data_IF_243000222148
#
_entry.id   IF_243000222148
#
_cell.length_a   1.000
_cell.length_b   1.000
_cell.length_c   1.000
_cell.angle_alpha   90.00
_cell.angle_beta   90.00
_cell.angle_gamma   90.00
#
_symmetry.space_group_name_H-M   'P 1'
#
loop_
_entity.id
_entity.type
_entity.pdbx_description
1 polymer ?
#
# COMPACT_ATOMS: atom_id res chain seq x y z
N UNK A 1 17.49 7.42 -7.45
CA UNK A 1 18.15 7.74 -6.29
C UNK A 1 16.45 8.25 -5.49
N UNK A 2 16.15 7.62 -4.43
CA UNK A 2 14.95 7.90 -3.37
C UNK A 2 15.28 9.49 -2.79
N UNK A 3 14.52 10.27 -2.68
CA UNK A 3 14.93 11.90 -2.48
C UNK A 3 13.57 11.77 -1.40
N UNK A 4 12.43 11.39 -1.29
CA UNK A 4 11.51 11.17 -0.23
C UNK A 4 10.40 10.70 -0.94
N UNK A 5 9.27 10.31 0.21
CA UNK A 5 9.34 10.59 1.63
C UNK A 5 10.17 9.35 2.53
N UNK A 6 10.43 10.11 3.17
CA UNK A 6 10.90 8.25 4.06
C UNK A 6 12.02 9.45 5.44
N UNK A 7 12.48 8.19 6.20
CA UNK A 7 13.43 8.69 7.23
C UNK A 7 14.67 9.62 6.63
N UNK A 8 14.89 10.86 7.38
CA UNK A 8 15.72 11.53 7.26
C UNK A 8 17.13 11.25 7.03
N UNK A 9 17.36 10.66 8.02
CA UNK A 9 18.61 10.06 8.00
C UNK A 9 18.71 8.39 7.37
N UNK A 10 18.15 8.18 6.37
CA UNK A 10 18.48 7.11 5.73
C UNK A 10 18.40 7.68 3.54
N UNK A 11 17.53 8.55 3.78
CA UNK A 11 17.49 9.55 2.69
C UNK A 11 18.97 10.43 2.64
N UNK A 12 19.45 11.16 3.54
CA UNK A 12 20.64 11.70 3.68
C UNK A 12 21.75 10.97 2.99
N UNK A 13 21.90 9.58 3.56
CA UNK A 13 23.25 8.52 3.72
C UNK A 13 23.36 8.48 1.93
N UNK A 14 21.57 7.73 1.62
CA UNK A 14 21.15 7.39 0.62
C UNK A 14 21.26 8.18 -0.88
N UNK A 15 21.61 9.45 -0.26
CA UNK A 15 21.87 10.88 -1.70
C UNK A 15 23.09 10.87 -1.31
N UNK A 16 23.40 11.07 -0.28
CA UNK A 16 25.39 11.47 -0.09
C UNK A 16 26.06 10.33 -0.85
N UNK A 17 25.58 8.82 -0.95
CA UNK A 17 26.43 7.83 -1.36
C UNK A 17 26.01 8.24 -2.88
N UNK A 18 24.86 8.30 -3.52
CA UNK A 18 24.19 8.74 -4.78
C UNK A 18 25.14 9.80 -5.53
N UNK A 19 25.41 10.96 -4.71
CA UNK A 19 26.38 11.76 -5.37
C UNK A 19 27.25 11.61 -5.02
N UNK A 20 27.90 11.03 -4.34
CA UNK A 20 29.93 10.26 -4.56
C UNK A 20 29.99 9.89 -5.75
N UNK A 21 28.62 8.56 -5.78
CA UNK A 21 28.71 7.92 -7.03
C UNK A 21 29.09 8.41 -8.92
N UNK A 22 27.67 9.72 -8.21
CA UNK A 22 27.41 10.60 -9.41
C UNK A 22 28.87 11.12 -9.82
N UNK A 23 29.21 12.04 -8.86
CA UNK A 23 30.57 12.60 -9.12
C UNK A 23 31.68 11.79 -9.66
N UNK A 24 32.14 10.76 -9.11
CA UNK A 24 33.30 9.80 -9.68
C UNK A 24 32.99 9.36 -10.56
N UNK A 25 31.97 9.07 -11.37
CA UNK A 25 31.56 8.52 -12.59
C UNK A 25 31.09 9.37 -13.79
N UNK A 26 31.17 11.21 -13.64
CA UNK A 26 30.24 11.83 -13.82
C UNK A 26 29.02 11.52 -15.05
N UNK A 27 28.36 11.50 -14.05
CA UNK A 27 26.72 11.04 -14.43
C UNK A 27 26.35 11.60 -13.86
N UNK A 28 24.61 11.99 -13.85
CA UNK A 28 23.53 13.11 -13.64
C UNK A 28 23.15 11.99 -12.64
N UNK A 29 22.77 12.81 -11.61
CA UNK A 29 21.98 11.94 -10.33
C UNK A 29 20.60 12.28 -10.90
N UNK A 30 19.38 11.83 -10.47
CA UNK A 30 17.65 11.45 -10.32
C UNK A 30 17.28 11.46 -9.34
N UNK A 31 17.00 12.28 -8.49
CA UNK A 31 16.02 12.47 -7.51
C UNK A 31 14.50 11.38 -7.80
N UNK A 32 14.21 10.52 -6.88
CA UNK A 32 12.79 9.65 -7.32
C UNK A 32 11.88 9.42 -5.91
N UNK A 33 10.90 10.01 -6.02
CA UNK A 33 9.91 10.00 -4.90
C UNK A 33 9.25 8.46 -5.04
N UNK A 34 9.72 8.06 -3.72
CA UNK A 34 9.44 7.06 -3.28
C UNK A 34 8.21 5.86 -3.40
N UNK A 35 7.26 6.94 -3.30
CA UNK A 35 5.30 6.07 -3.52
C UNK A 35 5.44 5.88 -4.99
N UNK A 36 6.27 6.74 -5.87
CA UNK A 36 6.08 6.18 -7.40
C UNK A 36 6.56 5.20 -7.53
N UNK A 37 8.01 4.73 -7.17
CA UNK A 37 8.72 3.44 -6.88
C UNK A 37 7.54 2.32 -6.75
N UNK A 38 7.09 2.04 -5.60
CA UNK A 38 5.41 1.69 -5.54
C UNK A 38 5.17 0.90 -6.77
N UNK A 39 4.43 1.96 -7.56
CA UNK A 39 3.96 2.22 -8.77
C UNK A 39 4.67 1.40 -10.15
N UNK A 40 5.67 1.81 -10.37
CA UNK A 40 6.58 1.45 -10.74
C UNK A 40 7.02 -0.23 -10.35
N UNK A 41 6.98 -0.57 -9.29
CA UNK A 41 7.25 -1.53 -9.36
C UNK A 41 6.18 -2.83 -9.90
N UNK A 42 5.03 -2.58 -9.91
CA UNK A 42 4.27 -3.36 -10.54
C UNK A 42 4.62 -3.10 -12.53
N UNK A 43 5.07 -2.08 -12.71
CA UNK A 43 5.59 -2.13 -14.05
C UNK A 43 6.94 -2.95 -14.43
N UNK A 44 7.53 -2.98 -13.28
CA UNK A 44 8.44 -4.66 -13.72
C UNK A 44 7.48 -6.14 -13.54
N UNK A 45 6.89 -5.83 -12.79
CA UNK A 45 6.24 -7.26 -13.29
C UNK A 45 5.82 -7.29 -14.04
N UNK A 46 4.62 -6.29 -14.75
CA UNK A 46 4.22 -6.52 -15.98
C UNK A 46 4.78 -5.03 -17.18
N UNK A 47 5.90 -5.55 -17.80
CA UNK A 47 6.33 -4.36 -18.68
C UNK A 47 5.45 -3.76 -19.74
N UNK A 48 4.13 -4.32 -19.81
CA UNK A 48 3.43 -3.49 -21.17
C UNK A 48 2.39 -2.86 -20.54
N UNK A 49 2.24 -2.08 -18.86
CA UNK A 49 1.88 -1.56 -17.96
C UNK A 49 1.84 -0.31 -18.36
N UNK A 50 1.22 0.51 -19.09
CA UNK A 50 0.78 2.03 -19.26
C UNK A 50 0.11 3.02 -18.21
N UNK A 51 0.22 4.02 -18.25
CA UNK A 51 -0.92 4.97 -18.02
C UNK A 51 -1.96 5.40 -19.05
N UNK A 52 -2.93 5.68 -18.50
CA UNK A 52 -3.74 6.36 -17.76
C UNK A 52 -4.15 4.78 -16.71
N UNK A 53 -3.77 4.79 -15.29
CA UNK A 53 -3.67 3.95 -14.42
C UNK A 53 -4.81 4.27 -13.31
N UNK A 54 -5.67 3.58 -12.26
CA UNK A 54 -5.64 3.61 -10.82
C UNK A 54 -4.55 3.10 -9.82
N UNK A 55 -4.01 3.73 -8.85
CA UNK A 55 -2.98 3.12 -7.81
C UNK A 55 -3.43 3.02 -6.59
N UNK A 56 -3.99 1.95 -5.70
CA UNK A 56 -3.93 1.96 -4.37
C UNK A 56 -2.53 1.42 -3.70
N UNK A 57 -1.77 2.48 -3.33
CA UNK A 57 -0.26 2.19 -2.62
C UNK A 57 -0.71 2.03 -0.93
N UNK A 58 -0.51 0.77 -0.41
CA UNK A 58 -0.44 0.38 0.72
C UNK A 58 0.89 -0.12 1.64
N UNK A 59 1.69 0.83 2.30
CA UNK A 59 2.80 0.55 3.00
C UNK A 59 2.47 0.54 4.44
N UNK A 60 3.88 0.77 5.10
CA UNK A 60 3.80 0.96 6.45
C UNK A 60 3.63 2.37 6.87
N UNK A 61 3.80 3.46 6.37
CA UNK A 61 3.11 4.93 6.21
C UNK A 61 2.48 5.24 5.27
N UNK A 62 1.93 4.78 4.32
CA UNK A 62 1.00 5.34 3.53
C UNK A 62 -0.13 4.70 2.85
N UNK A 63 -1.58 5.28 2.93
CA UNK A 63 -2.58 4.29 2.11
C UNK A 63 -3.12 5.42 1.63
N UNK A 64 -2.83 5.29 0.25
CA UNK A 64 -2.90 6.61 -0.52
C UNK A 64 -4.34 5.87 -1.79
N UNK A 65 -5.01 6.04 -2.55
CA UNK A 65 -5.49 6.19 -3.71
C UNK A 65 -5.69 7.38 -4.79
N UNK A 66 -4.46 7.33 -5.77
CA UNK A 66 -4.50 7.94 -6.96
C UNK A 66 -4.52 7.57 -8.36
N UNK A 67 -4.66 8.40 -9.23
CA UNK A 67 -4.44 8.28 -10.62
C UNK A 67 -3.73 8.84 -11.01
N UNK A 68 -3.06 7.98 -11.90
CA UNK A 68 -1.52 8.31 -12.62
C UNK A 68 -2.11 8.57 -14.36
N UNK A 69 -2.47 9.91 -14.49
CA UNK A 69 -2.47 10.09 -15.83
C UNK A 69 -1.84 10.01 -17.46
N UNK A 70 -0.42 10.05 -16.78
CA UNK A 70 0.34 10.21 -17.79
C UNK A 70 1.96 9.64 -16.52
N UNK A 71 2.80 9.38 -17.13
CA UNK A 71 4.36 8.20 -16.78
C UNK A 71 5.04 9.91 -15.72
N UNK A 72 5.27 10.19 -14.26
CA UNK A 72 5.53 11.10 -13.50
C UNK A 72 4.36 12.38 -13.38
N UNK A 73 2.99 11.40 -13.46
CA UNK A 73 2.03 12.86 -12.96
C UNK A 73 0.76 11.67 -12.27
N UNK A 74 0.48 12.20 -11.20
CA UNK A 74 -0.41 12.13 -9.97
C UNK A 74 -1.02 13.01 -9.46
N UNK A 75 -2.91 12.41 -9.71
CA UNK A 75 -3.41 12.62 -8.51
C UNK A 75 -3.75 12.38 -7.34
N UNK A 76 -4.14 12.57 -6.33
CA UNK A 76 -4.30 11.97 -4.94
C UNK A 76 -6.08 11.87 -5.31
N UNK A 77 -6.49 11.00 -5.14
CA UNK A 77 -8.22 10.62 -4.73
C UNK A 77 -8.64 10.72 -3.45
N UNK A 78 -7.51 9.57 -2.65
CA UNK A 78 -7.96 9.44 -1.52
C UNK A 78 -6.51 9.28 -0.57
N UNK A 79 -6.42 9.79 0.52
CA UNK A 79 -5.46 9.31 1.71
C UNK A 79 -5.71 8.78 2.98
N UNK A 80 -4.89 8.31 3.84
CA UNK A 80 -5.14 8.26 5.06
C UNK A 80 -5.29 9.79 5.92
N UNK A 81 -6.10 9.65 6.93
CA UNK A 81 -6.09 10.79 7.98
C UNK A 81 -5.13 10.49 9.26
N UNK A 82 -5.03 9.39 9.75
CA UNK A 82 -4.28 9.05 10.22
C UNK A 82 -3.21 8.27 10.12
N UNK A 83 -3.43 6.74 11.34
CA UNK A 83 -2.49 5.33 11.00
C UNK A 83 -2.57 5.33 9.60
N UNK A 84 -1.35 4.65 8.77
CA UNK A 84 -1.30 3.66 7.65
C UNK A 84 -1.58 1.98 7.72
N UNK A 85 -2.49 1.73 7.03
CA UNK A 85 -2.96 -0.05 6.57
C UNK A 85 -1.89 -0.44 7.46
N UNK A 86 -0.36 -0.46 7.02
CA UNK A 86 0.73 -1.41 7.62
C UNK A 86 1.48 -0.73 8.91
N UNK A 87 1.02 0.40 9.13
CA UNK A 87 1.23 0.75 10.74
C UNK A 87 -0.21 0.18 11.48
N UNK A 88 -1.36 0.13 11.17
CA UNK A 88 -2.16 -0.50 11.63
C UNK A 88 -2.00 -1.79 11.48
N UNK A 89 -1.59 -2.48 10.63
CA UNK A 89 -1.13 -4.08 11.17
C UNK A 89 -0.03 -4.63 12.43
N UNK A 90 1.16 -3.59 12.05
CA UNK A 90 2.38 -3.46 13.33
C UNK A 90 1.42 -3.40 14.30
N UNK A 91 1.00 -2.14 14.78
CA UNK A 91 0.31 -1.82 16.29
C UNK A 91 -0.60 -3.25 16.73
N UNK A 92 -1.89 -3.78 15.85
CA UNK A 92 -2.08 -4.88 15.94
C UNK A 92 -1.82 -6.30 16.12
N UNK A 93 -0.58 -6.39 15.32
CA UNK A 93 0.19 -7.45 15.75
C UNK A 93 0.88 -7.30 17.16
N UNK A 94 1.46 -5.87 17.61
CA UNK A 94 1.73 -6.06 18.82
C UNK A 94 0.90 -6.21 19.63
N UNK A 95 -0.61 -5.95 19.72
CA UNK A 95 -1.40 -5.96 20.60
C UNK A 95 -1.63 -7.80 20.92
N UNK A 96 -1.59 -8.42 19.69
CA UNK A 96 -1.74 -9.94 19.66
C UNK A 96 -0.74 -10.53 20.28
N UNK A 97 0.49 -9.87 20.35
CA UNK A 97 1.75 -10.55 21.38
C UNK A 97 2.57 -11.44 19.63
N UNK A 98 2.24 -10.69 18.96
CA UNK A 98 3.15 -11.33 17.72
C UNK A 98 4.55 -10.68 17.51
N UNK A 99 5.34 -11.07 16.36
CA UNK A 99 6.98 -10.26 16.72
C UNK A 99 6.62 -9.31 15.36
N UNK A 100 7.67 -8.83 14.75
CA UNK A 100 8.02 -7.80 14.18
C UNK A 100 9.05 -8.32 12.98
N UNK A 101 8.64 -8.35 11.54
CA UNK A 101 7.19 -7.60 10.77
C UNK A 101 5.86 -7.91 11.27
N UNK A 102 5.18 -7.04 11.87
CA UNK A 102 3.76 -7.55 11.81
C UNK A 102 2.98 -7.92 11.03
N UNK A 103 2.75 -7.16 9.85
CA UNK A 103 1.75 -7.93 8.87
C UNK A 103 1.71 -9.05 8.38
N UNK A 104 3.01 -9.43 8.07
CA UNK A 104 3.25 -10.56 8.00
C UNK A 104 2.97 -11.45 8.84
N UNK A 105 3.51 -11.45 10.03
CA UNK A 105 3.02 -12.62 11.19
C UNK A 105 1.26 -12.22 11.34
N UNK A 106 0.99 -11.43 11.36
CA UNK A 106 -0.52 -10.97 11.42
C UNK A 106 -1.20 -11.91 10.22
N UNK A 107 -1.55 -11.55 8.92
CA UNK A 107 -2.09 -12.53 8.24
C UNK A 107 -1.18 -14.09 8.19
N UNK A 108 -0.47 -14.60 8.71
CA UNK A 108 -0.75 -16.00 9.03
C UNK A 108 -1.24 -16.11 10.45
N UNK A 109 -1.65 -15.24 11.29
CA UNK A 109 -2.68 -16.03 12.12
C UNK A 109 -4.04 -16.07 12.13
N UNK A 110 -4.39 -14.98 11.08
CA UNK A 110 -5.18 -14.48 10.57
C UNK A 110 -6.31 -15.71 9.62
N UNK A 111 -5.29 -16.32 8.34
CA UNK A 111 -5.67 -17.52 8.31
C UNK A 111 -5.82 -18.75 9.15
N UNK A 112 -5.79 -19.18 10.26
CA UNK A 112 -6.32 -19.60 11.19
C UNK A 112 -7.31 -19.26 11.97
N UNK A 113 -8.30 -18.14 12.12
CA UNK A 113 -8.87 -17.59 12.47
C UNK A 113 -10.23 -17.07 11.69
N UNK A 114 -11.61 -17.25 12.39
CA UNK A 114 -12.52 -16.99 12.36
C UNK A 114 -12.99 -15.29 12.16
N UNK A 115 -13.20 -14.45 11.32
CA UNK A 115 -13.68 -13.20 11.25
C UNK A 115 -14.99 -12.94 12.12
N UNK A 116 -15.81 -13.81 11.84
CA UNK A 116 -17.15 -13.67 12.64
C UNK A 116 -17.36 -14.08 14.03
N UNK A 117 -16.67 -14.92 14.15
CA UNK A 117 -16.23 -15.20 16.14
C UNK A 117 -16.09 -14.05 16.67
N UNK A 118 -15.07 -12.97 16.35
CA UNK A 118 -14.78 -12.18 16.77
C UNK A 118 -14.75 -10.28 16.08
N UNK A 119 -16.05 -9.94 15.90
CA UNK A 119 -16.50 -9.15 14.62
C UNK A 119 -15.98 -8.24 15.67
N UNK A 120 -15.12 -7.21 14.41
CA UNK A 120 -14.61 -5.98 14.87
C UNK A 120 -15.48 -4.75 13.50
N UNK A 121 -15.40 -3.12 13.82
CA UNK A 121 -16.09 -2.08 13.02
C UNK A 121 -15.41 -2.44 11.62
N UNK A 122 -15.79 -1.70 10.72
CA UNK A 122 -15.47 -1.75 9.46
C UNK A 122 -15.27 -0.19 10.28
N UNK A 123 -13.68 0.30 9.32
CA UNK A 123 -13.63 1.85 9.10
C UNK A 123 -13.97 2.12 7.92
N UNK A 124 -14.84 3.80 8.44
CA UNK A 124 -15.59 4.48 7.16
C UNK A 124 -15.36 5.85 7.26
N UNK A 125 -15.00 6.20 6.70
CA UNK A 125 -15.08 7.90 6.15
C UNK A 125 -15.69 8.32 4.42
N UNK A 126 -16.44 9.81 4.50
CA UNK A 126 -17.12 10.14 3.82
C UNK A 126 -15.80 10.36 2.69
N UNK A 127 -16.50 10.11 1.22
CA UNK A 127 -15.76 10.31 0.43
C UNK A 127 -14.23 8.82 0.03
N UNK A 128 -12.90 8.90 -0.13
CA UNK A 128 -12.37 8.68 -0.66
C UNK A 128 -10.65 8.60 0.76
N UNK A 129 -11.44 9.32 1.42
CA UNK A 129 -10.02 9.16 2.57
C UNK A 129 -10.69 7.61 3.57
N UNK A 130 -9.26 7.52 4.30
CA UNK A 130 -9.37 6.44 4.91
C UNK A 130 -8.68 6.90 6.59
N UNK A 131 -9.23 6.04 7.33
CA UNK A 131 -9.02 5.69 8.57
C UNK A 131 -8.92 4.75 9.67
N UNK A 132 -7.65 4.61 10.53
CA UNK A 132 -7.73 3.01 10.44
C UNK A 132 -7.32 3.13 12.56
N UNK A 133 -7.13 4.11 13.08
CA UNK A 133 -6.97 4.47 14.40
C UNK A 133 -8.18 4.19 15.13
N UNK A 134 -9.70 3.97 14.39
CA UNK A 134 -10.36 3.87 15.50
C UNK A 134 -10.42 1.85 15.81
N UNK A 135 -9.94 1.17 14.72
CA UNK A 135 -9.99 -0.05 14.64
C UNK A 135 -8.85 -0.87 15.57
N UNK A 136 -7.77 0.07 15.96
CA UNK A 136 -6.82 -0.30 16.89
C UNK A 136 -7.16 -0.27 18.10
N UNK A 137 -8.38 0.53 18.72
CA UNK A 137 -8.80 1.03 20.11
C UNK A 137 -9.92 0.04 20.49
N UNK A 138 -10.50 -0.41 19.13
CA UNK A 138 -11.61 -1.65 18.91
C UNK A 138 -11.15 -3.00 19.28
N UNK A 139 -10.14 -3.02 18.62
CA UNK A 139 -9.18 -4.37 19.58
C UNK A 139 -8.57 -4.70 20.44
N UNK A 140 -8.04 -3.41 20.76
CA UNK A 140 -7.76 -3.00 22.30
C UNK A 140 -9.16 -3.46 23.44
N UNK A 141 -10.12 -3.03 23.31
CA UNK A 141 -11.47 -3.06 24.24
C UNK A 141 -11.57 -4.62 24.10
N UNK A 142 -11.95 -5.28 22.78
CA UNK A 142 -11.91 -6.55 22.76
C UNK A 142 -10.72 -7.62 23.16
N UNK A 143 -9.91 -7.22 23.53
CA UNK A 143 -8.54 -8.05 24.28
C UNK A 143 -8.95 -7.64 25.62
N UNK A 144 -9.65 -6.61 25.98
CA UNK A 144 -9.74 -6.37 27.74
C UNK A 144 -10.84 -7.16 27.83
N UNK A 145 -12.35 -7.04 27.55
CA UNK A 145 -12.84 -7.90 27.36
C UNK A 145 -13.15 -9.45 27.51
N UNK A 146 -12.35 -9.90 26.97
CA UNK A 146 -11.80 -11.20 27.22
C UNK A 146 -10.85 -11.26 28.14
N UNK A 147 -10.07 -10.43 28.39
CA UNK A 147 -9.43 -10.37 30.02
C UNK A 147 -8.02 -11.29 30.05
N UNK A 148 -7.86 -12.31 31.07
CA UNK A 148 -7.11 -13.30 30.93
C UNK A 148 -7.22 -14.84 30.41
N UNK A 149 -8.45 -14.66 29.92
CA UNK A 149 -8.89 -15.97 29.32
C UNK A 149 -8.37 -16.10 27.71
N UNK A 150 -8.21 -14.94 27.37
CA UNK A 150 -7.76 -15.52 25.71
C UNK A 150 -7.20 -15.98 25.05
N UNK A 151 -7.79 -17.49 24.50
CA UNK A 151 -7.12 -18.28 24.29
C UNK A 151 -6.37 -18.31 22.57
N UNK A 152 -5.66 -19.02 21.93
CA UNK A 152 -4.65 -18.71 21.17
C UNK A 152 -5.82 -18.39 19.66
N UNK A 153 -7.07 -19.27 19.89
CA UNK A 153 -8.52 -18.95 18.80
C UNK A 153 -8.96 -18.08 18.95
N UNK A 154 -8.95 -17.11 19.84
CA UNK A 154 -9.28 -15.92 19.73
C UNK A 154 -8.27 -14.77 19.59
N UNK A 155 -7.65 -14.99 19.56
CA UNK A 155 -6.55 -14.13 18.84
C UNK A 155 -6.49 -14.48 17.26
N UNK A 156 -6.36 -15.54 17.00
CA UNK A 156 -6.41 -15.91 15.73
C UNK A 156 -7.30 -15.07 14.70
N UNK A 157 -8.91 -15.53 15.56
CA UNK A 157 -10.07 -14.68 15.18
C UNK A 157 -10.36 -13.56 15.29
N UNK A 158 -9.69 -12.59 16.41
CA UNK A 158 -9.55 -10.96 16.40
C UNK A 158 -8.62 -10.79 14.62
N UNK A 159 -6.94 -11.67 14.69
CA UNK A 159 -6.62 -11.00 14.03
C UNK A 159 -7.14 -11.13 12.47
N UNK A 160 -8.02 -12.00 12.09
CA UNK A 160 -8.50 -12.63 11.12
C UNK A 160 -9.81 -11.05 10.81
N UNK A 161 -10.24 -11.10 12.25
CA UNK A 161 -11.77 -9.70 12.04
C UNK A 161 -10.76 -8.71 11.63
N UNK A 162 -9.58 -8.21 12.05
CA UNK A 162 -8.94 -6.76 11.56
C UNK A 162 -7.92 -6.85 10.61
N UNK A 163 -7.49 -8.01 10.21
CA UNK A 163 -7.10 -8.10 8.92
C UNK A 163 -8.33 -7.50 8.25
N UNK A 164 -9.72 -8.56 7.89
CA UNK A 164 -10.43 -8.20 7.42
C UNK A 164 -11.38 -6.83 7.22
N UNK A 165 -11.33 -6.32 8.01
CA UNK A 165 -11.49 -4.94 8.36
C UNK A 165 -10.93 -3.51 7.69
N UNK A 166 -9.83 -3.67 7.95
CA UNK A 166 -8.85 -3.06 7.23
C UNK A 166 -8.52 -2.69 5.91
N UNK A 167 -8.70 -4.21 4.99
CA UNK A 167 -8.96 -5.09 3.46
C UNK A 167 -10.20 -4.45 2.83
N UNK A 168 -11.11 -4.69 3.89
CA UNK A 168 -12.84 -4.27 3.21
C UNK A 168 -12.89 -2.99 2.82
N UNK A 169 -12.04 -2.10 4.50
CA UNK A 169 -12.09 -0.43 4.09
C UNK A 169 -11.07 -0.07 3.23
N UNK A 170 -10.12 -0.53 2.62
CA UNK A 170 -9.25 0.00 1.19
C UNK A 170 -9.67 -0.51 0.42
N UNK A 171 -10.15 -1.67 0.21
CA UNK A 171 -11.44 -1.94 -1.34
C UNK A 171 -12.54 -1.12 -1.44
N UNK A 172 -13.23 -0.73 -0.39
CA UNK A 172 -15.01 0.14 -0.68
C UNK A 172 -14.11 1.25 -1.09
N UNK A 173 -12.93 2.00 -0.99
CA UNK A 173 -12.70 3.35 -1.82
C UNK A 173 -12.12 3.24 -3.42
N UNK A 174 -11.58 1.91 -3.29
CA UNK A 174 -11.05 1.51 -4.58
C UNK A 174 -12.47 1.09 -5.25
N UNK A 175 -13.60 0.50 -5.16
CA UNK A 175 -14.69 -0.05 -5.57
C UNK A 175 -15.41 1.01 -6.29
N UNK A 176 -15.52 2.46 -5.14
CA UNK A 176 -16.38 3.87 -5.75
C UNK A 176 -15.80 4.46 -6.30
N UNK A 177 -14.54 4.27 -7.34
CA UNK A 177 -13.96 4.74 -8.33
C UNK A 177 -13.84 4.17 -9.43
N UNK A 178 -14.11 2.82 -9.37
CA UNK A 178 -14.42 1.88 -10.61
C UNK A 178 -15.75 1.64 -11.12
N UNK A 179 -15.93 2.17 -12.39
CA UNK A 179 -16.95 1.40 -13.64
C UNK A 179 -18.58 0.60 -12.73
N UNK A 180 -19.40 0.81 -12.63
CA UNK A 180 -20.30 -0.03 -12.31
C UNK A 180 -20.48 -1.52 -12.47
N UNK A 181 -20.63 -2.61 -11.92
CA UNK A 181 -19.96 -3.97 -12.21
C UNK A 181 -21.15 -4.31 -13.42
N UNK A 182 -20.46 -4.97 -14.32
CA UNK A 182 -21.27 -5.22 -15.87
C UNK A 182 -20.38 -4.58 -16.52
N UNK A 183 -19.38 -3.08 -16.50
CA UNK A 183 -19.28 -2.04 -17.08
C UNK A 183 -17.63 -2.21 -17.19
N UNK A 184 -17.37 -2.27 -18.29
CA UNK A 184 -15.60 -2.42 -18.67
C UNK A 184 -15.24 -1.03 -18.65
N UNK A 185 -13.77 -0.45 -17.13
CA UNK A 185 -13.46 0.35 -17.60
C UNK A 185 -12.74 1.16 -19.14
N UNK A 186 -12.78 1.61 -20.03
CA UNK A 186 -11.76 1.75 -21.06
C UNK A 186 -11.27 3.01 -21.26
N UNK A 187 -9.75 3.23 -21.73
CA UNK A 187 -8.74 4.40 -21.84
C UNK A 187 -9.49 4.77 -23.26
N UNK A 188 -8.97 5.99 -23.48
CA UNK A 188 -9.12 6.76 -24.93
C UNK A 188 -8.79 5.68 -25.65
N UNK A 189 -9.27 4.96 -26.84
CA UNK A 189 -8.84 4.33 -27.93
C UNK A 189 -9.39 2.58 -27.63
N UNK A 190 -10.00 2.73 -26.37
CA UNK A 190 -10.59 1.20 -26.13
C UNK A 190 -10.10 0.32 -25.40
N UNK A 191 -8.85 0.54 -24.93
CA UNK A 191 -8.08 -0.95 -24.14
C UNK A 191 -8.88 -0.57 -22.29
N UNK A 192 -8.56 -1.78 -22.08
CA UNK A 192 -9.36 -1.69 -20.62
C UNK A 192 -8.70 -1.11 -19.35
N UNK A 193 -9.10 -0.20 -19.05
CA UNK A 193 -8.63 0.66 -17.60
C UNK A 193 -7.80 -0.31 -16.83
N UNK A 194 -6.66 0.29 -16.43
CA UNK A 194 -5.51 -0.81 -15.32
C UNK A 194 -5.91 -0.12 -13.92
N UNK A 195 -5.57 -0.87 -13.01
CA UNK A 195 -5.32 -0.60 -11.69
C UNK A 195 -3.99 -1.34 -11.12
N UNK A 196 -3.77 -0.82 -10.53
CA UNK A 196 -2.35 -1.75 -9.55
C UNK A 196 -2.13 -1.44 -8.16
N UNK A 197 -2.31 -2.45 -7.13
CA UNK A 197 -2.12 -2.65 -5.72
C UNK A 197 -0.79 -2.82 -5.25
N UNK A 198 -0.85 -1.90 -5.00
CA UNK A 198 1.04 -2.31 -4.71
C UNK A 198 1.32 -1.48 -3.18
N UNK A 199 3.08 -1.62 -2.83
CA UNK A 199 3.13 -1.24 -1.50
C UNK A 199 3.33 -2.53 -0.45
N UNK A 200 4.36 -2.30 0.53
CA UNK A 200 4.04 -3.29 1.66
C UNK A 200 3.28 -4.40 1.68
N UNK A 201 2.33 -3.92 2.14
CA UNK A 201 0.62 -4.30 2.52
C UNK A 201 0.16 -5.50 1.30
N UNK A 202 0.48 -4.62 -0.42
CA UNK A 202 -0.12 -5.70 -1.39
C UNK A 202 0.48 -6.98 -1.25
N UNK A 203 1.49 -7.25 -0.14
CA UNK A 203 1.81 -8.80 -0.23
C UNK A 203 1.00 -9.96 0.74
N UNK A 204 -0.08 -9.23 1.58
CA UNK A 204 -1.65 -9.43 2.17
C UNK A 204 -2.42 -10.26 1.26
N UNK A 205 -2.53 -11.34 1.84
CA UNK A 205 -3.05 -12.45 1.36
C UNK A 205 -4.50 -12.38 1.15
N UNK A 206 -5.03 -11.59 2.24
CA UNK A 206 -6.48 -11.74 1.81
C UNK A 206 -7.06 -10.28 0.98
N UNK A 207 -6.10 -9.29 1.02
CA UNK A 207 -6.17 -8.03 0.30
C UNK A 207 -5.61 -8.46 -1.66
N UNK A 208 -4.88 -9.41 -1.48
CA UNK A 208 -4.46 -10.00 -3.26
C UNK A 208 -5.70 -10.01 -3.45
N UNK A 209 -6.73 -11.07 -3.01
CA UNK A 209 -7.60 -12.47 -3.12
C UNK A 209 -8.87 -11.45 -3.63
N UNK A 210 -9.07 -10.06 -2.29
CA UNK A 210 -10.36 -9.39 -2.63
C UNK A 210 -10.15 -8.13 -3.62
N UNK A 211 -8.91 -7.77 -4.12
CA UNK A 211 -8.97 -7.02 -4.99
C UNK A 211 -9.10 -7.37 -5.92
N UNK A 212 -8.58 -8.56 -6.59
CA UNK A 212 -8.89 -9.14 -7.54
C UNK A 212 -10.65 -9.78 -7.80
N UNK A 213 -11.38 -9.63 -6.91
CA UNK A 213 -12.86 -10.29 -6.93
C UNK A 213 -13.41 -8.54 -7.01
N UNK A 214 -12.83 -7.47 -6.45
CA UNK A 214 -13.70 -6.15 -6.88
C UNK A 214 -13.46 -5.60 -8.15
N UNK A 215 -12.50 -6.16 -8.38
CA UNK A 215 -11.28 -5.36 -10.04
C UNK A 215 -12.00 -6.95 -11.07
N UNK A 216 -12.46 -7.62 -11.01
CA UNK A 216 -13.41 -8.32 -11.66
C UNK A 216 -13.65 -8.13 -12.90
N UNK A 217 -14.14 -8.15 -13.66
CA UNK A 217 -14.95 -7.94 -15.23
C UNK A 217 -15.26 -6.10 -15.29
N UNK A 218 -13.82 -5.65 -14.73
CA UNK A 218 -14.03 -3.81 -14.79
C UNK A 218 -13.25 -2.80 -14.78
N UNK A 219 -11.51 -3.63 -14.42
CA UNK A 219 -10.43 -3.39 -15.03
C UNK A 219 -9.71 -4.75 -14.86
N UNK A 220 -8.22 -4.11 -15.67
CA UNK A 220 -7.47 -4.77 -15.41
C UNK A 220 -6.38 -4.89 -13.98
N UNK A 221 -6.24 -5.81 -13.19
CA UNK A 221 -5.43 -5.77 -11.98
C UNK A 221 -4.01 -6.00 -12.37
N UNK A 222 -3.11 -5.98 -12.22
CA UNK A 222 -1.21 -5.43 -11.87
C UNK A 222 -1.29 -5.76 -10.05
N UNK A 223 -0.60 -6.17 -9.63
CA UNK A 223 0.12 -6.24 -8.42
C UNK A 223 1.45 -6.57 -8.72
N UNK A 224 2.08 -6.36 -7.90
CA UNK A 224 3.74 -6.33 -8.15
C UNK A 224 3.78 -8.13 -7.77
N UNK A 225 5.42 -8.48 -8.07
CA UNK A 225 5.42 -10.05 -7.42
C UNK A 225 5.52 -9.62 -5.91
N UNK A 226 5.93 -10.77 -5.07
CA UNK A 226 5.80 -10.51 -3.38
C UNK A 226 7.40 -10.24 -2.97
N UNK A 227 8.18 -10.57 -3.70
CA UNK A 227 9.72 -10.05 -3.91
C UNK A 227 9.51 -8.32 -3.85
N UNK A 228 8.88 -7.64 -5.37
CA UNK A 228 9.02 -6.02 -5.85
C UNK A 228 7.79 -5.51 -4.46
N UNK A 229 6.86 -6.21 -3.63
CA UNK A 229 6.12 -5.44 -2.76
C UNK A 229 6.68 -4.31 -1.64
N UNK A 230 7.63 -4.63 -1.71
CA UNK A 230 8.70 -4.24 -0.18
C UNK A 230 9.32 -3.36 -1.11
N UNK A 231 10.06 -2.37 -0.39
CA UNK A 231 10.97 -1.33 -0.52
C UNK A 231 12.57 -2.08 -1.29
N UNK A 232 12.62 -1.65 -2.24
CA UNK A 232 13.94 -2.25 -3.41
C UNK A 232 14.25 -1.33 -3.96
N UNK A 233 15.49 -1.36 -4.76
CA UNK A 233 16.25 -0.47 -5.50
C UNK A 233 15.68 -0.37 -6.78
N UNK A 234 14.90 -1.63 -7.55
CA UNK A 234 14.35 -1.79 -8.68
C UNK A 234 13.45 -1.00 -9.00
N UNK A 235 12.77 -1.00 -8.14
CA UNK A 235 11.17 0.14 -8.12
C UNK A 235 11.85 1.53 -8.38
N UNK A 236 12.87 1.69 -7.78
CA UNK A 236 13.30 3.45 -7.59
C UNK A 236 14.02 3.54 -9.05
N UNK A 237 14.37 2.40 -9.70
CA UNK A 237 15.56 2.83 -11.09
C UNK A 237 14.62 2.81 -12.00
N UNK A 238 13.12 1.96 -11.77
CA UNK A 238 12.04 2.12 -12.78
C UNK A 238 11.43 3.26 -12.85
N UNK A 239 11.01 3.92 -11.77
CA UNK A 239 10.20 5.42 -11.37
C UNK A 239 11.64 6.47 -12.22
N UNK A 240 12.63 6.42 -11.38
CA UNK A 240 13.70 7.18 -12.34
C UNK A 240 14.10 6.99 -13.71
N UNK A 241 13.54 6.35 -14.71
CA UNK A 241 13.56 5.92 -15.89
C UNK A 241 12.17 7.10 -16.54
N UNK A 242 11.38 7.20 -15.85
CA UNK A 242 10.33 8.47 -16.36
C UNK A 242 10.45 9.65 -15.30
N UNK A 243 11.37 9.92 -14.71
CA UNK A 243 11.32 11.25 -13.50
C UNK A 243 11.92 12.06 -14.41
N UNK A 244 11.78 12.77 -14.50
CA UNK A 244 12.50 14.16 -15.56
C UNK A 244 13.35 14.96 -14.81
N UNK A 245 14.54 14.83 -14.89
CA UNK A 245 15.52 15.41 -14.64
C UNK A 245 15.15 16.35 -13.07
N UNK A 246 14.88 15.39 -12.10
CA UNK A 246 14.64 15.96 -10.71
C UNK A 246 15.75 15.92 -9.63
N UNK A 247 16.05 16.68 -9.42
CA UNK A 247 17.19 17.08 -8.68
C UNK A 247 17.11 15.79 -7.20
N UNK A 248 18.55 15.78 -6.79
CA UNK A 248 17.93 14.77 -5.61
C UNK A 248 18.26 15.51 -3.83
N UNK A 249 17.81 16.58 -4.07
CA UNK A 249 17.53 17.39 -3.20
C UNK A 249 16.63 16.24 -2.23
N UNK A 250 17.28 16.32 -0.80
CA UNK A 250 16.57 15.63 0.66
C UNK A 250 14.97 16.41 0.84
N UNK A 251 13.72 15.48 0.58
CA UNK A 251 12.32 16.24 1.33
C UNK A 251 11.71 15.00 2.05
N UNK A 252 11.92 14.73 3.13
CA UNK A 252 11.48 14.10 4.19
C UNK A 252 9.89 13.32 4.09
N UNK A 253 9.33 15.05 3.80
CA UNK A 253 7.68 14.97 3.80
C UNK A 253 7.14 14.99 2.41
N UNK A 254 8.07 14.99 1.29
CA UNK A 254 7.77 14.66 0.03
C UNK A 254 6.37 14.33 -0.33
N UNK A 255 5.51 15.07 -1.18
CA UNK A 255 3.96 14.71 -1.46
C UNK A 255 4.31 13.76 -2.79
N UNK A 256 3.01 13.40 -3.43
CA UNK A 256 3.15 12.78 -4.65
C UNK A 256 2.88 13.81 -5.62
#
# INVERSE_FOLDING_TARGET
MTRGPGLVGCLLVGVGVGEGLAAAWRKPLTGVNHLWGHIYAAMLTRPELEPPLLGLVVSGAHSDLVRMPAHGRFEVLGRTRDDAAGEAFDKAARMLGLGFPGGPALDRLARRGDAARQPLPKPSLPGLEYSFSGLKTALLYRLRDLGESVTEQDRADLAAAFERSVVESLLEKLDLVLPARGEVARRAGGAVAEVVVCGGVAANTLLRKRAAEVVEGRARLTMPSLELCTDNAAMIAAAGFHAANVPAEVEPSLGW
#
